data_IF_628516262742
#
_entry.id   IF_628516262742
#
_cell.length_a   1.000
_cell.length_b   1.000
_cell.length_c   1.000
_cell.angle_alpha   90.00
_cell.angle_beta   90.00
_cell.angle_gamma   90.00
#
_symmetry.space_group_name_H-M   'P 1'
#
loop_
_entity.id
_entity.type
_entity.pdbx_description
1 polymer ?
#
# COMPACT_ATOMS: atom_id res chain seq x y z
N UNK A 1 -20.89 11.34 -10.00
CA UNK A 1 -19.28 11.52 -9.89
C UNK A 1 -18.75 10.18 -9.00
N UNK A 2 -18.84 9.32 -9.64
CA UNK A 2 -18.67 7.60 -8.69
C UNK A 2 -17.19 7.56 -9.05
N UNK A 3 -16.30 7.63 -9.92
CA UNK A 3 -15.10 7.62 -9.85
C UNK A 3 -14.20 8.29 -9.87
N UNK A 4 -13.95 9.81 -9.69
CA UNK A 4 -13.60 10.67 -9.76
C UNK A 4 -12.18 10.56 -8.78
N UNK A 5 -11.97 9.93 -7.72
CA UNK A 5 -11.80 9.90 -6.37
C UNK A 5 -10.53 8.96 -6.62
N UNK A 6 -10.65 7.48 -6.72
CA UNK A 6 -9.94 6.74 -7.14
C UNK A 6 -9.32 7.31 -8.51
N UNK A 7 -9.74 7.68 -9.82
CA UNK A 7 -9.07 8.12 -10.71
C UNK A 7 -7.67 8.88 -10.87
N UNK A 8 -8.33 10.07 -9.48
CA UNK A 8 -7.63 10.90 -9.84
C UNK A 8 -6.15 10.98 -8.96
N UNK A 9 -6.62 10.21 -8.00
CA UNK A 9 -5.30 9.39 -6.86
C UNK A 9 -4.48 8.62 -8.18
N UNK A 10 -4.66 7.49 -8.37
CA UNK A 10 -3.83 6.82 -9.72
C UNK A 10 -2.87 7.74 -10.63
N UNK A 11 -3.92 8.91 -10.96
CA UNK A 11 -2.56 9.87 -12.17
C UNK A 11 -1.67 10.72 -11.29
N UNK A 12 -2.01 10.87 -9.99
CA UNK A 12 -1.26 11.61 -9.08
C UNK A 12 -0.19 10.59 -8.77
N UNK A 13 -0.32 9.65 -8.60
CA UNK A 13 0.57 8.44 -8.01
C UNK A 13 1.31 8.12 -9.27
N UNK A 14 0.85 8.04 -10.99
CA UNK A 14 1.90 8.20 -11.93
C UNK A 14 2.70 9.02 -12.30
N UNK A 15 2.45 10.50 -12.06
CA UNK A 15 2.70 11.67 -12.09
C UNK A 15 4.02 11.59 -11.13
N UNK A 16 4.00 10.92 -9.88
CA UNK A 16 4.53 11.19 -8.65
C UNK A 16 5.89 10.29 -9.14
N UNK A 17 5.89 8.98 -9.34
CA UNK A 17 6.83 7.99 -9.96
C UNK A 17 7.31 8.62 -11.19
N UNK A 18 6.94 9.53 -12.08
CA UNK A 18 7.50 9.95 -13.30
C UNK A 18 8.62 11.47 -12.39
N UNK A 19 8.20 12.26 -11.49
CA UNK A 19 8.58 13.17 -10.96
C UNK A 19 10.14 12.33 -9.92
N UNK A 20 10.01 11.29 -9.11
CA UNK A 20 10.85 10.63 -8.69
C UNK A 20 11.83 10.23 -9.95
N UNK A 21 11.59 9.55 -10.81
CA UNK A 21 12.46 9.19 -12.04
C UNK A 21 13.54 10.24 -12.49
N UNK A 22 12.99 11.71 -12.05
CA UNK A 22 13.62 12.68 -12.68
C UNK A 22 14.62 13.31 -11.16
N UNK A 23 14.49 12.43 -10.52
CA UNK A 23 15.09 13.32 -9.07
C UNK A 23 14.33 14.17 -8.24
N UNK A 24 13.68 14.37 -8.82
CA UNK A 24 12.51 15.65 -7.85
C UNK A 24 11.69 15.18 -6.70
N UNK A 25 12.71 14.33 -6.15
CA UNK A 25 11.66 13.45 -4.99
C UNK A 25 11.05 14.73 -3.87
N UNK A 26 10.81 15.65 -3.75
CA UNK A 26 10.27 16.89 -3.03
C UNK A 26 9.06 16.86 -3.56
N UNK A 27 8.95 17.27 -4.70
CA UNK A 27 7.50 17.01 -5.60
C UNK A 27 7.19 15.51 -6.13
N UNK A 28 7.82 14.86 -6.23
CA UNK A 28 6.97 13.00 -5.95
C UNK A 28 6.75 12.91 -4.47
N UNK A 29 7.41 13.22 -3.75
CA UNK A 29 6.61 13.00 -1.91
C UNK A 29 5.13 14.42 -2.07
N UNK A 30 5.29 15.23 -2.33
CA UNK A 30 3.87 16.52 -1.87
C UNK A 30 2.78 15.50 -3.03
N UNK A 31 3.10 15.15 -4.60
CA UNK A 31 2.28 14.47 -5.44
C UNK A 31 1.63 12.72 -4.61
N UNK A 32 2.39 12.01 -3.66
CA UNK A 32 1.74 10.60 -3.40
C UNK A 32 0.92 11.35 -2.29
N UNK A 33 1.51 12.16 -1.24
CA UNK A 33 1.00 12.88 0.17
C UNK A 33 -0.47 13.46 -0.48
N UNK A 34 -0.62 14.17 -1.86
CA UNK A 34 -2.12 14.43 -2.53
C UNK A 34 -3.15 13.48 -2.90
N UNK A 35 -2.30 12.33 -3.26
CA UNK A 35 -2.62 10.83 -3.96
C UNK A 35 -3.72 10.45 -2.33
N UNK A 36 -2.79 10.35 -1.44
CA UNK A 36 -3.01 10.33 -0.28
C UNK A 36 -4.33 10.20 0.57
N UNK A 37 -4.20 11.58 0.88
CA UNK A 37 -5.96 12.43 1.16
C UNK A 37 -6.64 12.15 0.27
N UNK A 38 -6.81 12.52 -1.16
CA UNK A 38 -7.65 12.17 -2.03
C UNK A 38 -8.26 10.68 -1.76
N UNK A 39 -7.38 9.74 -2.01
CA UNK A 39 -7.95 8.11 -1.64
C UNK A 39 -8.68 8.74 -0.35
N UNK A 40 -7.71 8.90 0.53
CA UNK A 40 -8.67 8.61 1.92
C UNK A 40 -10.10 9.30 2.24
N UNK A 41 -10.03 10.47 1.67
CA UNK A 41 -11.19 11.13 1.38
C UNK A 41 -12.39 10.69 0.77
N UNK A 42 -12.35 10.19 -0.43
CA UNK A 42 -13.08 9.44 -0.60
C UNK A 42 -13.78 8.18 -0.23
N UNK A 43 -12.55 7.60 0.35
CA UNK A 43 -12.93 6.29 0.76
C UNK A 43 -13.94 6.39 2.11
N UNK A 44 -13.61 7.92 2.62
CA UNK A 44 -14.26 8.13 3.63
C UNK A 44 -15.95 8.22 3.59
N UNK A 45 -15.48 8.89 2.31
CA UNK A 45 -17.36 9.07 1.90
C UNK A 45 -17.94 8.14 1.19
N UNK A 46 -16.76 6.92 0.85
CA UNK A 46 -17.95 5.88 0.12
C UNK A 46 -18.15 4.58 1.24
N UNK A 47 -17.44 5.12 2.92
CA UNK A 47 -18.01 3.80 3.29
C UNK A 47 -18.87 4.69 3.99
N UNK A 48 -18.98 5.96 4.31
CA UNK A 48 -20.62 6.43 4.81
C UNK A 48 -21.62 6.32 3.90
N UNK A 49 -21.31 6.62 2.49
CA UNK A 49 -22.60 6.46 1.76
C UNK A 49 -22.83 4.50 1.71
N UNK A 50 -21.99 3.72 1.86
CA UNK A 50 -22.35 2.44 2.52
C UNK A 50 -23.18 2.59 3.57
N UNK A 51 -22.62 2.51 4.54
CA UNK A 51 -23.65 2.52 5.46
C UNK A 51 -24.84 3.16 5.30
N UNK A 52 -25.34 4.63 4.48
CA UNK A 52 -26.66 4.88 4.87
C UNK A 52 -27.25 4.15 3.72
N UNK A 53 -26.76 3.30 2.48
CA UNK A 53 -27.16 2.65 1.76
C UNK A 53 -27.52 1.33 2.14
N UNK A 54 -27.02 0.69 3.65
CA UNK A 54 -26.62 -0.83 4.11
C UNK A 54 -28.43 -1.00 4.33
N UNK A 55 -28.67 -2.16 3.79
CA UNK A 55 -29.75 -2.90 3.95
C UNK A 55 -29.23 -4.35 5.22
N UNK A 56 -30.25 -4.56 6.07
CA UNK A 56 -29.85 -5.73 6.85
C UNK A 56 -29.84 -7.23 6.38
N UNK A 57 -30.55 -7.06 5.24
CA UNK A 57 -30.18 -8.25 4.25
C UNK A 57 -29.02 -8.64 3.06
N UNK A 58 -28.43 -7.50 2.86
CA UNK A 58 -27.41 -7.59 2.09
C UNK A 58 -25.67 -7.80 2.48
N UNK A 59 -25.29 -9.28 2.59
CA UNK A 59 -24.30 -10.13 2.42
C UNK A 59 -23.51 -8.88 3.43
N UNK A 60 -22.68 -9.09 4.50
CA UNK A 60 -21.71 -8.68 5.63
C UNK A 60 -20.72 -8.17 4.60
N UNK A 61 -19.96 -9.81 4.11
CA UNK A 61 -19.07 -10.08 4.09
C UNK A 61 -18.89 -9.62 2.44
N UNK A 62 -19.51 -9.00 1.72
CA UNK A 62 -19.45 -8.87 0.76
C UNK A 62 -19.05 -6.57 0.84
N UNK A 63 -19.56 -6.09 2.08
CA UNK A 63 -19.08 -4.81 2.55
C UNK A 63 -17.58 -5.17 3.01
N UNK A 64 -17.53 -5.80 3.31
CA UNK A 64 -16.25 -6.38 4.04
C UNK A 64 -14.69 -6.18 2.87
N UNK A 65 -15.12 -7.56 1.91
CA UNK A 65 -14.42 -7.33 0.57
C UNK A 65 -14.57 -6.22 0.04
N UNK A 66 -15.29 -5.35 -0.43
CA UNK A 66 -15.32 -4.01 -0.62
C UNK A 66 -14.68 -3.38 -0.05
N UNK A 67 -14.90 -3.10 1.10
CA UNK A 67 -13.78 -2.26 1.92
C UNK A 67 -12.55 -1.89 1.87
N UNK A 68 -12.19 -3.64 1.81
CA UNK A 68 -10.79 -4.18 2.02
C UNK A 68 -10.02 -3.74 0.64
N UNK A 69 -10.78 -4.07 -0.45
CA UNK A 69 -10.30 -3.83 -2.32
C UNK A 69 -10.02 -2.53 -2.22
N UNK A 70 -10.77 -1.59 -1.92
CA UNK A 70 -11.12 -0.14 -1.99
C UNK A 70 -9.61 0.63 -1.17
N UNK A 71 -8.47 -0.25 -0.22
CA UNK A 71 -7.59 0.61 0.16
C UNK A 71 -6.11 0.19 -0.69
N UNK A 72 -6.61 -0.67 -1.60
CA UNK A 72 -5.32 -0.67 -2.40
C UNK A 72 -4.91 0.51 -3.05
N UNK A 73 -5.33 1.16 -3.23
CA UNK A 73 -4.50 2.72 -3.64
C UNK A 73 -3.93 3.43 -2.54
N UNK A 74 -4.54 3.34 -1.88
CA UNK A 74 -3.79 3.75 -0.61
C UNK A 74 -2.07 3.47 -0.15
N UNK A 75 -2.35 1.79 -0.46
CA UNK A 75 -1.31 0.85 -0.37
C UNK A 75 0.04 1.45 -1.54
N UNK A 76 -0.77 1.98 -1.98
CA UNK A 76 0.12 2.34 -4.04
C UNK A 76 0.81 3.45 -3.67
N UNK A 77 0.18 4.86 -3.05
CA UNK A 77 0.70 5.60 -2.67
C UNK A 77 1.60 5.52 -1.28
N UNK A 78 1.78 5.07 -0.70
CA UNK A 78 2.46 4.54 0.86
C UNK A 78 3.65 3.87 0.34
N UNK A 79 3.50 3.27 -0.45
CA UNK A 79 4.36 2.39 -1.44
C UNK A 79 5.51 3.45 -2.19
N UNK A 80 4.85 4.15 -2.99
CA UNK A 80 5.59 5.57 -3.23
C UNK A 80 6.09 6.61 -2.45
N UNK A 81 5.72 6.68 -1.19
CA UNK A 81 6.21 7.38 -0.59
C UNK A 81 7.71 6.49 -0.22
N UNK A 82 7.62 5.15 0.79
CA UNK A 82 8.48 4.58 0.92
C UNK A 82 9.72 4.87 -0.35
N UNK A 83 9.70 4.58 -1.79
CA UNK A 83 10.27 4.58 -2.51
C UNK A 83 11.10 5.75 -2.87
N UNK A 84 10.27 6.84 -2.23
CA UNK A 84 11.16 8.06 -2.50
C UNK A 84 12.11 8.38 -1.08
N UNK A 85 11.66 8.07 -0.25
CA UNK A 85 12.34 8.39 1.32
C UNK A 85 13.46 7.36 1.12
N UNK A 86 13.76 5.89 0.61
CA UNK A 86 14.39 5.37 0.30
C UNK A 86 15.52 5.62 -0.60
N UNK A 87 15.32 6.76 -1.61
CA UNK A 87 15.94 7.28 -2.65
C UNK A 87 16.46 8.10 -1.80
N UNK A 88 16.19 8.92 -1.09
CA UNK A 88 16.41 9.95 0.30
C UNK A 88 17.51 9.37 1.42
N UNK A 89 17.67 8.03 1.57
CA UNK A 89 18.34 7.43 2.64
C UNK A 89 17.23 7.72 4.30
N UNK A 90 16.17 8.00 4.09
CA UNK A 90 15.42 8.45 5.23
C UNK A 90 14.63 6.61 5.75
N UNK A 91 15.35 5.86 5.54
CA UNK A 91 15.29 4.62 6.47
C UNK A 91 14.07 4.39 7.07
N UNK A 92 14.11 4.88 8.81
CA UNK A 92 13.63 5.14 9.66
C UNK A 92 12.04 5.76 9.52
N UNK A 93 12.03 6.39 8.60
CA UNK A 93 10.36 7.25 7.90
C UNK A 93 9.88 6.20 6.67
N UNK A 94 10.75 4.90 5.95
CA UNK A 94 10.04 4.10 5.40
C UNK A 94 9.61 3.15 5.94
N UNK A 95 10.10 2.56 7.33
CA UNK A 95 9.33 1.41 7.75
C UNK A 95 7.82 1.46 8.39
N UNK A 96 7.24 2.75 8.95
CA UNK A 96 6.15 3.07 9.21
C UNK A 96 4.99 2.64 8.04
N UNK A 97 5.33 3.41 6.58
CA UNK A 97 5.20 3.71 5.72
C UNK A 97 4.95 2.11 4.51
N UNK A 98 6.04 1.13 5.24
CA UNK A 98 6.15 -0.08 4.30
C UNK A 98 5.12 -1.13 5.48
N UNK A 99 5.32 -0.75 6.44
CA UNK A 99 4.22 -1.59 7.56
C UNK A 99 2.62 -1.51 7.25
N UNK A 100 2.79 -0.37 6.77
CA UNK A 100 0.92 0.16 6.85
C UNK A 100 0.52 -0.47 5.23
N UNK A 101 1.75 -0.27 4.64
CA UNK A 101 1.28 -1.02 3.04
C UNK A 101 0.61 -2.27 3.02
N UNK A 102 1.60 -3.25 3.76
CA UNK A 102 1.74 -4.61 4.10
C UNK A 102 0.07 -5.11 4.65
N UNK A 103 -0.05 -4.25 6.06
CA UNK A 103 -1.28 -4.55 6.06
C UNK A 103 -2.22 -4.72 5.25
N UNK A 104 -2.67 -3.55 4.51
CA UNK A 104 -4.03 -3.10 3.71
C UNK A 104 -3.93 -4.07 2.74
N UNK A 105 -2.71 -4.65 2.08
CA UNK A 105 -2.11 -5.50 0.94
C UNK A 105 -2.75 -6.98 1.38
N UNK A 106 -2.28 -7.16 2.86
CA UNK A 106 -3.12 -8.33 3.31
C UNK A 106 -4.65 -8.97 3.98
N UNK A 107 -4.87 -7.76 3.75
CA UNK A 107 -6.38 -7.44 4.27
C UNK A 107 -7.68 -7.58 3.05
N UNK A 108 -6.78 -6.80 2.15
CA UNK A 108 -7.18 -6.59 0.80
C UNK A 108 -7.71 -7.76 -0.13
N UNK A 109 -6.01 -8.84 -0.04
CA UNK A 109 -6.27 -9.62 -0.93
C UNK A 109 -6.25 -10.66 -0.60
N UNK A 110 -5.78 -11.16 1.40
CA UNK A 110 -5.73 -12.28 1.71
C UNK A 110 -4.96 -13.15 1.17
N UNK A 111 -4.59 -14.57 1.62
CA UNK A 111 -3.30 -15.60 1.03
C UNK A 111 -3.69 -15.92 -0.26
N UNK A 112 -4.89 -15.42 -1.14
CA UNK A 112 -4.75 -15.77 -2.44
C UNK A 112 -4.03 -15.29 -3.33
N UNK A 113 -3.41 -13.90 -2.97
CA UNK A 113 -2.29 -13.33 -3.87
C UNK A 113 -0.87 -12.93 -2.86
N UNK A 114 -0.85 -14.32 -3.20
CA UNK A 114 0.91 -14.63 -2.39
C UNK A 114 2.21 -13.59 -3.04
N UNK A 115 2.51 -13.59 -4.70
CA UNK A 115 3.56 -13.35 -5.13
C UNK A 115 3.11 -11.39 -4.81
N UNK A 116 2.28 -10.74 -4.71
CA UNK A 116 2.55 -9.41 -4.56
C UNK A 116 2.23 -9.16 -3.09
N UNK A 117 2.27 -9.83 -2.09
CA UNK A 117 2.89 -9.49 -0.76
C UNK A 117 4.10 -9.76 -0.41
N UNK A 118 4.87 -11.21 -1.13
CA UNK A 118 6.09 -11.47 -1.27
C UNK A 118 6.96 -10.24 -2.01
N UNK A 119 6.35 -9.54 -2.54
CA UNK A 119 7.18 -8.05 -3.00
C UNK A 119 7.35 -7.22 -2.00
N UNK A 120 6.09 -6.96 -1.34
CA UNK A 120 5.62 -5.81 -0.35
C UNK A 120 6.41 -6.30 0.85
N UNK A 121 6.97 -7.81 1.07
CA UNK A 121 7.60 -8.41 2.51
C UNK A 121 8.91 -8.11 1.91
N UNK A 122 9.54 -8.72 0.95
CA UNK A 122 11.15 -8.30 0.68
C UNK A 122 11.33 -6.54 0.56
N UNK A 123 10.65 -5.78 -0.23
CA UNK A 123 10.79 -4.54 0.27
C UNK A 123 10.79 -4.18 1.77
N UNK A 124 10.16 -4.39 2.36
CA UNK A 124 10.26 -4.46 4.09
C UNK A 124 10.94 -4.83 4.33
N UNK A 125 11.98 -6.00 4.71
CA UNK A 125 12.56 -6.63 4.89
C UNK A 125 14.17 -5.64 4.78
N UNK A 126 14.17 -5.38 3.22
CA UNK A 126 15.30 -4.62 2.71
C UNK A 126 15.40 -3.42 3.82
N UNK A 127 14.49 -2.81 4.24
CA UNK A 127 14.41 -1.40 4.59
C UNK A 127 14.83 -1.84 5.95
N UNK A 128 14.59 -2.94 6.64
CA UNK A 128 15.01 -3.01 8.07
C UNK A 128 15.84 -3.56 7.84
N UNK A 129 16.77 -4.04 7.48
CA UNK A 129 18.44 -4.69 7.37
C UNK A 129 18.99 -3.27 7.19
N UNK A 130 19.02 -2.39 6.68
CA UNK A 130 18.98 -1.16 6.12
C UNK A 130 19.05 0.27 7.98
N UNK A 131 17.91 -0.58 8.34
CA UNK A 131 18.00 0.14 10.35
C UNK A 131 18.87 0.07 11.04
N UNK A 132 19.15 -1.95 10.83
CA UNK A 132 19.81 -2.21 11.89
C UNK A 132 19.20 -3.67 12.67
N UNK A 133 17.63 -3.66 12.51
CA UNK A 133 17.14 -4.36 12.76
C UNK A 133 16.93 -5.72 12.41
N UNK A 134 17.91 -6.10 12.74
CA UNK A 134 18.03 -7.81 12.14
C UNK A 134 17.25 -8.55 12.54
N UNK A 135 16.64 -8.28 13.54
CA UNK A 135 15.89 -9.57 13.89
C UNK A 135 14.56 -9.05 13.63
N UNK A 136 13.79 -8.08 13.31
CA UNK A 136 12.48 -7.90 12.97
C UNK A 136 12.86 -8.24 11.13
N UNK A 137 14.11 -8.04 10.78
CA UNK A 137 14.59 -8.56 9.31
C UNK A 137 13.64 -10.23 8.82
N UNK A 138 14.51 -10.66 9.62
CA UNK A 138 14.68 -11.79 10.20
C UNK A 138 13.36 -12.90 10.45
N UNK A 139 12.40 -12.17 10.98
CA UNK A 139 10.96 -12.51 10.91
C UNK A 139 10.33 -12.26 9.39
N UNK A 140 10.79 -11.10 9.14
CA UNK A 140 9.65 -10.69 7.53
C UNK A 140 10.38 -11.60 6.56
N UNK A 141 11.65 -11.97 6.46
CA UNK A 141 12.27 -12.73 5.92
C UNK A 141 11.51 -14.41 5.79
N UNK A 142 11.84 -14.95 7.52
CA UNK A 142 10.98 -16.11 7.13
C UNK A 142 9.12 -16.24 6.91
N UNK A 143 8.50 -14.91 6.97
CA UNK A 143 6.43 -14.79 6.84
C UNK A 143 7.18 -15.40 5.02
N UNK A 144 8.55 -14.12 4.24
CA UNK A 144 8.39 -14.53 2.71
C UNK A 144 8.50 -15.61 2.13
N UNK A 145 9.50 -16.51 2.72
CA UNK A 145 9.53 -17.76 2.66
C UNK A 145 8.50 -19.03 2.81
N UNK A 146 7.21 -18.44 3.90
CA UNK A 146 6.31 -18.95 4.22
C UNK A 146 5.15 -19.00 3.37
N UNK A 147 5.41 -18.19 2.22
CA UNK A 147 4.09 -18.20 1.41
C UNK A 147 4.17 -18.36 0.26
N UNK A 148 3.05 -19.73 0.00
CA UNK A 148 3.20 -20.28 -1.31
C UNK A 148 2.83 -20.07 -1.91
N UNK A 149 4.23 -20.16 -3.14
CA UNK A 149 4.18 -19.87 -4.67
C UNK A 149 5.67 -18.79 -4.50
N UNK A 150 6.07 -19.01 -3.47
CA UNK A 150 7.72 -18.42 -3.82
C UNK A 150 8.39 -19.94 -4.29
N UNK A 151 8.10 -20.13 -5.02
CA UNK A 151 9.26 -20.84 -5.35
C UNK A 151 10.19 -20.05 -6.45
N UNK A 152 11.18 -19.61 -6.33
CA UNK A 152 12.06 -19.21 -6.84
C UNK A 152 12.85 -20.47 -7.06
N UNK A 153 12.63 -20.74 -8.00
CA UNK A 153 13.18 -22.43 -8.26
C UNK A 153 12.98 -23.36 -9.00
N UNK A 154 12.23 -23.21 -10.18
CA UNK A 154 12.90 -24.27 -10.60
C UNK A 154 12.83 -23.73 -12.49
#
# INVERSE_FOLDING_TARGET
MRGCGRAAGRALDDLAGFCRARGRHAEAEELYRRSLTTVEEHLRSEVDRSRKRWRPWRNRKELEVRISRNQIPISTALDGLALVYEDQKKYSEVEPLRRRSLEIKERAWGERYSSFLADSLAAHAHVLHKIGGEHDAAEIDKRVEAIPGNKIGQ
#
